data_IF_621672679274
#
_entry.id   IF_621672679274
#
_cell.length_a   1.000
_cell.length_b   1.000
_cell.length_c   1.000
_cell.angle_alpha   90.00
_cell.angle_beta   90.00
_cell.angle_gamma   90.00
#
_symmetry.space_group_name_H-M   'P 1'
#
loop_
_entity.id
_entity.type
_entity.pdbx_description
1 polymer ?
#
# COMPACT_ATOMS: atom_id res chain seq x y z
N UNK A 1 -15.85 10.66 -3.51
CA UNK A 1 -16.06 9.55 -3.04
C UNK A 1 -15.41 9.73 -1.32
N UNK A 2 -15.66 10.01 -0.59
CA UNK A 2 -14.75 9.66 0.89
C UNK A 2 -15.37 8.41 1.58
N UNK A 3 -14.62 7.57 1.25
CA UNK A 3 -14.72 6.70 1.81
C UNK A 3 -14.56 6.61 3.42
N UNK A 4 -15.07 5.57 4.02
CA UNK A 4 -15.60 5.27 5.69
C UNK A 4 -14.36 5.28 5.95
N UNK A 5 -14.26 5.62 7.78
CA UNK A 5 -13.06 5.52 8.37
C UNK A 5 -12.96 4.33 8.63
N UNK A 6 -14.12 3.13 8.34
CA UNK A 6 -13.56 1.60 8.24
C UNK A 6 -13.10 1.36 7.31
N UNK A 7 -13.78 1.80 6.25
CA UNK A 7 -12.86 1.08 4.68
C UNK A 7 -11.33 1.39 4.36
N UNK A 8 -10.80 2.47 5.30
CA UNK A 8 -9.80 2.97 4.90
C UNK A 8 -8.73 1.91 6.20
N UNK A 9 -9.47 1.63 7.17
CA UNK A 9 -8.64 1.28 8.09
C UNK A 9 -8.61 -0.79 7.85
N UNK A 10 -9.81 -0.92 7.34
CA UNK A 10 -9.89 -2.48 6.48
C UNK A 10 -8.71 -2.62 5.26
N UNK A 11 -8.72 -1.59 4.70
CA UNK A 11 -7.23 -1.27 3.46
C UNK A 11 -6.01 -1.42 3.94
N UNK A 12 -5.83 -0.85 5.75
CA UNK A 12 -4.48 -0.94 6.14
C UNK A 12 -4.46 -2.52 6.72
N UNK A 13 -5.42 -2.90 7.08
CA UNK A 13 -5.13 -4.45 7.80
C UNK A 13 -4.76 -5.52 6.61
N UNK A 14 -5.86 -4.94 4.96
CA UNK A 14 -4.98 -5.58 3.93
C UNK A 14 -3.58 -5.66 3.90
N UNK A 15 -3.40 -4.30 3.73
CA UNK A 15 -1.65 -3.80 2.88
C UNK A 15 -0.80 -4.40 4.00
N UNK A 16 -0.90 -4.19 5.17
CA UNK A 16 -0.15 -4.17 6.13
C UNK A 16 0.06 -5.35 7.45
N UNK A 17 0.87 -6.30 7.49
CA UNK A 17 1.01 -7.24 8.80
C UNK A 17 0.41 -7.06 9.89
N UNK A 18 0.77 -5.73 10.50
CA UNK A 18 0.63 -5.25 11.68
C UNK A 18 0.07 -4.20 11.55
N UNK A 19 -1.14 -3.48 11.14
CA UNK A 19 -1.63 -2.26 11.54
C UNK A 19 -2.20 -1.88 13.01
N UNK A 20 -1.91 -0.78 13.25
CA UNK A 20 -2.56 -0.23 14.05
C UNK A 20 -3.13 1.38 14.13
N UNK A 21 -3.73 1.58 14.90
CA UNK A 21 -4.50 3.00 15.24
C UNK A 21 -4.01 3.62 15.85
N UNK A 22 -3.48 5.10 16.00
CA UNK A 22 -3.31 5.78 17.09
C UNK A 22 -4.20 6.57 17.39
N UNK A 23 -4.39 6.93 18.47
CA UNK A 23 -5.84 7.87 18.82
C UNK A 23 -5.43 8.85 19.79
N UNK A 24 -4.59 10.20 19.09
CA UNK A 24 -4.20 11.71 19.97
C UNK A 24 -5.52 12.32 20.74
N UNK A 25 -5.53 12.79 21.89
CA UNK A 25 -6.17 13.58 22.58
C UNK A 25 -7.10 12.92 24.04
N UNK A 26 -7.36 13.96 24.44
CA UNK A 26 -8.09 13.29 25.79
C UNK A 26 -9.44 12.43 25.81
N UNK A 27 -9.55 11.22 25.38
CA UNK A 27 -10.61 10.38 25.54
C UNK A 27 -12.29 11.20 26.54
N UNK A 28 -12.07 11.51 27.48
CA UNK A 28 -12.84 11.98 28.10
C UNK A 28 -13.93 13.03 27.56
N UNK A 29 -13.07 13.76 26.80
CA UNK A 29 -13.63 14.75 26.27
C UNK A 29 -15.09 14.64 25.23
N UNK A 30 -14.63 13.28 24.86
CA UNK A 30 -16.43 12.57 24.53
C UNK A 30 -17.62 13.07 25.08
N UNK A 31 -17.77 12.84 26.41
CA UNK A 31 -18.49 13.27 27.10
C UNK A 31 -19.06 14.87 26.79
N UNK A 32 -18.51 15.78 26.97
CA UNK A 32 -18.45 17.20 26.39
C UNK A 32 -19.17 17.98 24.98
N UNK A 33 -19.65 16.80 24.27
CA UNK A 33 -19.93 16.89 22.95
C UNK A 33 -21.18 16.63 23.11
N UNK A 34 -22.29 17.71 23.03
CA UNK A 34 -23.67 17.42 23.06
C UNK A 34 -24.11 16.82 21.99
N UNK A 35 -23.57 17.01 20.60
CA UNK A 35 -24.22 16.17 19.29
C UNK A 35 -23.52 14.93 19.33
N UNK A 36 -22.43 14.27 19.99
CA UNK A 36 -22.34 12.66 19.86
C UNK A 36 -22.47 12.07 21.12
N UNK A 37 -23.59 10.99 20.84
CA UNK A 37 -23.40 10.04 22.11
C UNK A 37 -22.37 9.37 22.49
N UNK A 38 -21.55 9.24 23.76
CA UNK A 38 -20.45 8.25 24.01
C UNK A 38 -20.99 6.93 23.43
N UNK A 39 -21.95 6.12 23.68
CA UNK A 39 -21.94 5.37 23.19
C UNK A 39 -21.88 5.11 21.66
N UNK A 40 -21.71 5.36 21.25
CA UNK A 40 -21.75 5.44 19.48
C UNK A 40 -20.11 5.20 19.27
N UNK A 41 -19.61 6.27 19.84
CA UNK A 41 -17.77 6.44 20.40
C UNK A 41 -17.34 5.03 20.55
N UNK A 42 -17.74 4.45 21.78
CA UNK A 42 -17.36 3.21 22.17
C UNK A 42 -17.69 2.17 21.57
N UNK A 43 -18.84 2.08 21.13
CA UNK A 43 -19.23 1.16 20.08
C UNK A 43 -18.44 1.09 18.94
N UNK A 44 -17.94 2.16 18.37
CA UNK A 44 -16.90 2.08 17.14
C UNK A 44 -15.70 1.76 17.65
N UNK A 45 -15.13 1.93 18.50
CA UNK A 45 -14.07 1.31 18.88
C UNK A 45 -13.95 0.54 19.45
N UNK A 46 -15.07 -0.38 20.21
CA UNK A 46 -15.14 -2.19 20.44
C UNK A 46 -15.34 -2.72 18.93
N UNK A 47 -16.33 -2.08 17.89
CA UNK A 47 -15.75 -2.39 16.54
C UNK A 47 -14.66 -3.02 16.12
N UNK A 48 -13.71 -1.58 15.92
CA UNK A 48 -12.40 -1.79 16.09
C UNK A 48 -11.34 -2.93 16.69
N UNK A 49 -11.89 -3.50 17.75
CA UNK A 49 -11.15 -4.05 19.01
C UNK A 49 -11.05 -5.48 18.83
N UNK A 50 -12.88 -5.99 18.12
CA UNK A 50 -13.22 -6.79 17.59
C UNK A 50 -12.38 -7.43 16.18
N UNK A 51 -12.69 -6.61 15.34
CA UNK A 51 -11.33 -6.74 14.34
C UNK A 51 -10.10 -6.79 14.24
N UNK A 52 -9.48 -7.35 15.10
CA UNK A 52 -8.03 -7.05 15.59
C UNK A 52 -7.01 -5.88 15.67
N UNK A 53 -7.77 -4.87 15.41
CA UNK A 53 -7.27 -3.71 15.49
C UNK A 53 -6.27 -3.05 16.38
N UNK A 54 -5.22 -3.50 16.45
CA UNK A 54 -4.33 -2.32 17.65
C UNK A 54 -4.56 -1.23 17.68
N UNK A 55 -5.11 -0.59 19.18
CA UNK A 55 -5.25 0.62 19.21
C UNK A 55 -4.79 1.46 19.95
N UNK A 56 -3.67 2.43 20.48
CA UNK A 56 -3.12 3.04 21.09
C UNK A 56 -3.51 4.49 21.43
N UNK A 57 -3.52 5.03 22.14
CA UNK A 57 -4.03 6.05 22.51
C UNK A 57 -2.76 6.97 22.96
N UNK A 58 -2.66 8.33 22.97
CA UNK A 58 -2.03 9.78 23.54
C UNK A 58 -2.69 10.71 24.02
N UNK A 59 -2.50 11.19 24.62
CA UNK A 59 -2.73 12.47 25.52
C UNK A 59 -3.16 13.70 24.50
N UNK A 60 -1.73 13.88 23.97
CA UNK A 60 -1.55 15.11 23.36
C UNK A 60 -0.16 14.90 22.31
N UNK A 61 0.09 15.79 21.89
CA UNK A 61 1.48 15.87 20.20
C UNK A 61 2.60 15.27 20.98
N UNK A 62 3.35 15.83 21.76
CA UNK A 62 4.26 15.30 22.14
C UNK A 62 4.25 13.65 22.83
N UNK A 63 3.67 13.48 23.52
CA UNK A 63 3.29 11.70 23.70
C UNK A 63 2.78 11.27 22.63
N UNK A 64 2.40 11.33 21.28
CA UNK A 64 2.36 11.36 20.28
C UNK A 64 3.65 11.00 19.12
N UNK A 65 4.57 12.13 18.86
CA UNK A 65 5.92 12.15 18.77
C UNK A 65 6.97 10.89 19.49
N UNK A 66 6.41 11.50 21.14
CA UNK A 66 7.63 10.13 21.72
C UNK A 66 7.12 8.82 21.36
N UNK A 67 6.04 8.33 21.16
CA UNK A 67 5.45 7.01 20.75
C UNK A 67 5.80 6.57 19.41
N UNK A 68 6.10 7.67 18.53
CA UNK A 68 6.27 7.28 16.92
C UNK A 68 7.51 7.07 16.91
N UNK A 69 8.45 8.35 17.57
CA UNK A 69 9.59 8.11 17.74
C UNK A 69 10.45 6.81 17.95
N UNK A 70 9.89 6.48 19.59
CA UNK A 70 10.18 5.34 19.72
C UNK A 70 9.84 3.84 19.43
N UNK A 71 8.46 3.24 18.69
CA UNK A 71 8.36 2.38 18.10
C UNK A 71 9.22 2.86 16.86
N UNK A 72 9.36 3.55 15.78
CA UNK A 72 9.89 3.48 14.79
C UNK A 72 11.54 3.10 14.94
N UNK A 73 11.87 3.50 16.10
CA UNK A 73 13.55 3.14 16.27
C UNK A 73 13.26 1.51 16.60
N UNK A 74 12.51 0.68 17.55
CA UNK A 74 12.57 -0.52 18.08
C UNK A 74 12.18 -1.25 16.62
N UNK A 75 11.21 -1.25 15.66
CA UNK A 75 10.87 -1.57 14.44
C UNK A 75 12.35 -1.65 13.72
N UNK A 76 13.24 -0.60 13.85
CA UNK A 76 14.23 0.11 12.33
C UNK A 76 15.47 -0.67 12.61
N UNK A 77 15.96 -0.02 14.25
CA UNK A 77 17.31 -0.12 14.69
C UNK A 77 17.37 -1.75 15.19
N UNK A 78 16.55 -1.75 16.19
CA UNK A 78 16.41 -3.03 17.23
C UNK A 78 16.02 -4.21 16.04
N UNK A 79 15.07 -4.13 15.56
CA UNK A 79 14.04 -5.65 14.86
C UNK A 79 14.82 -5.74 13.92
N UNK A 80 15.29 -4.60 13.00
CA UNK A 80 15.97 -4.35 11.54
C UNK A 80 15.04 -4.51 10.35
N UNK A 81 13.88 -4.25 10.97
CA UNK A 81 13.34 -4.27 9.76
C UNK A 81 12.80 -3.56 8.75
N UNK A 82 13.27 -4.12 7.26
CA UNK A 82 13.04 -2.68 6.17
C UNK A 82 11.45 -2.27 5.98
N UNK A 83 11.04 -1.08 5.57
CA UNK A 83 9.65 -0.59 5.28
C UNK A 83 9.38 -1.57 4.10
N UNK A 84 8.08 -1.87 3.97
CA UNK A 84 7.60 -2.56 2.58
C UNK A 84 7.19 -1.49 1.83
N UNK A 85 7.35 -0.72 0.71
CA UNK A 85 7.31 0.24 0.33
C UNK A 85 6.25 0.08 -1.02
N UNK A 86 6.03 -1.44 -0.34
CA UNK A 86 4.94 -1.85 -1.17
C UNK A 86 3.35 -2.55 -0.51
N UNK A 87 2.35 -1.66 -0.67
CA UNK A 87 1.49 -2.70 -0.55
C UNK A 87 1.01 -4.32 -0.71
N UNK A 88 1.66 -4.92 0.34
CA UNK A 88 1.59 -6.67 0.15
C UNK A 88 0.17 -6.92 0.27
N UNK A 89 -0.74 -6.38 -1.52
CA UNK A 89 -1.94 -7.24 -0.96
C UNK A 89 -1.97 -8.71 -1.76
N UNK A 90 -2.52 -9.51 -0.27
CA UNK A 90 -2.77 -10.76 -0.21
C UNK A 90 -3.31 -11.39 -2.09
N UNK A 91 -2.52 -11.85 -2.59
CA UNK A 91 -2.92 -12.25 -4.00
C UNK A 91 -3.94 -13.51 -3.61
N UNK A 92 -5.19 -13.66 -3.45
CA UNK A 92 -5.84 -14.83 -3.17
C UNK A 92 -5.62 -16.00 -3.95
N UNK A 93 -5.47 -15.28 -5.04
CA UNK A 93 -5.79 -16.31 -6.23
C UNK A 93 -4.54 -16.36 -7.80
N UNK A 94 -3.80 -16.74 -8.10
CA UNK A 94 -2.84 -16.81 -9.39
C UNK A 94 -3.31 -15.47 -10.20
N UNK A 95 -4.53 -15.66 -10.60
CA UNK A 95 -4.94 -14.30 -11.47
C UNK A 95 -4.88 -13.45 -10.93
N UNK A 96 -5.09 -13.13 -9.73
CA UNK A 96 -4.95 -11.66 -9.01
C UNK A 96 -3.49 -11.41 -9.04
N UNK A 97 -2.57 -12.25 -8.73
CA UNK A 97 -1.46 -12.18 -8.86
C UNK A 97 -0.28 -11.91 -9.94
N UNK A 98 -1.18 -12.37 -10.98
CA UNK A 98 -0.79 -11.88 -12.61
C UNK A 98 -1.47 -10.45 -12.91
N UNK A 99 -2.78 -10.22 -12.50
CA UNK A 99 -3.06 -8.59 -12.65
C UNK A 99 -2.11 -7.98 -11.94
N UNK A 100 -1.77 -8.46 -10.66
CA UNK A 100 -1.14 -6.71 -9.94
C UNK A 100 -0.02 -7.00 -10.23
N UNK A 101 1.22 -7.99 -10.81
CA UNK A 101 2.26 -8.23 -11.17
C UNK A 101 1.98 -7.01 -12.55
N UNK A 102 1.31 -7.53 -13.13
CA UNK A 102 1.33 -6.01 -14.77
C UNK A 102 0.75 -4.94 -14.02
N UNK A 103 -0.34 -4.51 -13.31
CA UNK A 103 -0.26 -3.64 -12.61
C UNK A 103 0.89 -2.51 -11.69
N UNK A 104 1.98 -3.27 -10.91
CA UNK A 104 3.27 -2.67 -11.07
C UNK A 104 4.29 -1.95 -11.61
N UNK A 105 3.97 -2.48 -13.18
CA UNK A 105 4.75 -1.51 -14.38
C UNK A 105 4.20 -0.72 -14.31
N UNK A 106 5.53 0.74 -14.90
CA UNK A 106 4.91 2.14 -14.98
C UNK A 106 3.44 2.64 -16.03
N UNK A 107 2.61 3.09 -15.50
CA UNK A 107 1.63 3.80 -16.15
C UNK A 107 0.71 2.33 -16.18
N UNK A 108 0.21 1.15 -15.91
CA UNK A 108 -0.24 -0.04 -15.82
C UNK A 108 -1.02 0.28 -14.37
N UNK A 109 -2.34 0.45 -14.99
CA UNK A 109 -3.49 0.36 -14.12
C UNK A 109 -4.14 -1.47 -14.15
N UNK A 110 -5.36 -1.97 -13.46
CA UNK A 110 -5.40 -3.21 -13.42
C UNK A 110 -6.61 -2.84 -14.61
N UNK A 111 -7.29 -2.27 -15.13
CA UNK A 111 -7.54 -2.07 -16.49
C UNK A 111 -7.07 -2.61 -17.32
N UNK A 112 -6.03 -1.93 -17.77
CA UNK A 112 -4.53 -2.24 -18.68
C UNK A 112 -4.00 -3.48 -18.46
N UNK A 113 -3.28 -4.04 -17.14
CA UNK A 113 -3.21 -5.33 -16.75
C UNK A 113 -4.33 -6.19 -17.32
N UNK A 114 -5.34 -6.54 -17.39
CA UNK A 114 -6.58 -7.26 -17.93
C UNK A 114 -6.43 -7.41 -19.18
N UNK A 115 -6.42 -5.92 -19.96
CA UNK A 115 -6.82 -6.15 -21.01
C UNK A 115 -4.94 -6.55 -21.69
N UNK A 116 -3.83 -6.73 -21.32
CA UNK A 116 -2.88 -7.74 -21.64
C UNK A 116 -3.17 -8.85 -21.54
N UNK A 117 -3.31 -9.27 -20.12
CA UNK A 117 -3.86 -10.72 -19.92
C UNK A 117 -4.44 -11.39 -20.72
N UNK A 118 -5.67 -10.64 -21.46
CA UNK A 118 -6.66 -11.16 -22.50
C UNK A 118 -5.87 -11.27 -23.73
N UNK A 119 -5.34 -10.48 -23.76
CA UNK A 119 -4.30 -10.47 -25.37
C UNK A 119 -3.38 -11.33 -25.27
N UNK A 120 -2.24 -11.51 -24.10
CA UNK A 120 -1.35 -12.40 -24.34
C UNK A 120 -1.28 -13.89 -23.20
N UNK A 121 -2.19 -13.86 -22.31
CA UNK A 121 -2.28 -15.41 -22.03
C UNK A 121 -2.02 -15.05 -20.27
N UNK A 122 -0.47 -14.91 -20.35
CA UNK A 122 0.52 -14.72 -19.08
C UNK A 122 1.23 -13.54 -18.95
N UNK A 123 1.57 -13.44 -17.86
CA UNK A 123 2.79 -12.24 -18.02
C UNK A 123 3.88 -12.57 -18.63
N UNK A 124 4.62 -13.56 -18.28
CA UNK A 124 5.68 -14.02 -19.41
C UNK A 124 4.99 -13.84 -20.74
N UNK A 125 4.31 -14.35 -21.43
CA UNK A 125 3.85 -13.76 -22.93
C UNK A 125 3.93 -12.51 -22.98
N UNK A 126 2.91 -11.54 -21.90
CA UNK A 126 2.84 -10.31 -22.37
C UNK A 126 4.31 -9.89 -22.37
N UNK A 127 5.33 -10.21 -21.38
CA UNK A 127 6.49 -9.20 -21.38
C UNK A 127 7.51 -9.50 -22.67
N UNK A 128 7.82 -10.73 -23.27
CA UNK A 128 8.20 -11.23 -24.19
C UNK A 128 7.78 -10.33 -25.65
N UNK A 129 6.46 -9.94 -25.63
CA UNK A 129 5.53 -8.98 -26.91
C UNK A 129 5.87 -7.89 -26.15
N UNK A 130 6.28 -7.15 -25.41
CA UNK A 130 6.40 -6.03 -24.93
C UNK A 130 6.42 -5.03 -25.76
N UNK A 131 7.38 -5.57 -27.19
CA UNK A 131 7.02 -4.54 -28.67
C UNK A 131 5.70 -4.57 -29.30
N UNK A 132 5.20 -5.15 -29.10
CA UNK A 132 3.78 -5.24 -29.76
C UNK A 132 2.50 -4.69 -29.25
N UNK A 133 2.81 -4.22 -27.51
CA UNK A 133 1.71 -3.75 -26.75
C UNK A 133 0.92 -2.86 -27.36
N UNK A 134 1.93 -1.44 -27.89
CA UNK A 134 1.19 -0.37 -28.59
C UNK A 134 0.07 -0.58 -29.41
N UNK A 135 0.38 -1.70 -30.49
CA UNK A 135 -0.50 -2.59 -31.82
C UNK A 135 -0.97 -3.27 -31.33
N UNK A 136 -1.35 -4.13 -30.19
CA UNK A 136 -2.66 -5.30 -30.49
C UNK A 136 -2.92 -5.34 -28.71
N UNK A 137 -2.80 -4.21 -28.20
CA UNK A 137 -3.82 -3.78 -26.69
C UNK A 137 -3.92 -2.39 -27.03
N UNK A 138 -5.49 -2.36 -26.84
CA UNK A 138 -6.39 -0.76 -27.10
C UNK A 138 -5.66 -0.31 -25.46
N UNK A 139 -5.49 0.67 -25.38
CA UNK A 139 -4.84 1.90 -24.55
C UNK A 139 -3.95 2.17 -24.10
N UNK A 140 -2.90 0.82 -24.97
CA UNK A 140 -1.28 1.41 -24.37
C UNK A 140 -0.02 1.64 -25.66
N UNK A 141 -0.82 3.25 -25.44
CA UNK A 141 0.02 3.78 -26.57
C UNK A 141 1.55 3.78 -25.94
N UNK A 142 2.15 4.10 -27.35
CA UNK A 142 3.60 3.94 -27.76
C UNK A 142 4.58 4.51 -26.29
N UNK A 143 4.35 5.43 -26.08
CA UNK A 143 4.66 6.31 -24.53
C UNK A 143 4.51 5.24 -23.34
N UNK A 144 3.49 4.76 -22.89
CA UNK A 144 3.45 3.54 -22.17
C UNK A 144 4.65 2.70 -22.30
N UNK A 145 4.40 2.25 -23.50
CA UNK A 145 4.95 1.05 -23.58
C UNK A 145 6.79 1.23 -23.90
N UNK A 146 7.16 2.58 -24.28
CA UNK A 146 8.36 2.78 -24.23
C UNK A 146 9.23 3.09 -22.64
N UNK A 147 7.90 3.38 -21.64
CA UNK A 147 8.58 3.36 -20.09
C UNK A 147 8.30 1.99 -19.41
N UNK A 148 7.51 1.40 -20.09
CA UNK A 148 7.94 -0.13 -19.66
C UNK A 148 8.84 -1.33 -20.00
N UNK A 149 9.04 -0.81 -21.11
CA UNK A 149 10.46 -1.17 -22.07
C UNK A 149 11.80 -0.80 -21.77
N UNK A 150 11.96 0.53 -20.94
CA UNK A 150 12.86 1.32 -20.00
C UNK A 150 13.29 -0.03 -19.05
N UNK A 151 12.04 -0.34 -17.94
CA UNK A 151 11.71 -1.38 -16.76
C UNK A 151 12.78 -2.60 -16.91
N UNK A 152 12.37 -3.03 -17.97
CA UNK A 152 12.74 -4.30 -18.57
C UNK A 152 13.92 -4.87 -19.48
N UNK A 153 14.63 -3.85 -20.41
CA UNK A 153 15.94 -3.87 -21.03
C UNK A 153 16.91 -2.97 -20.51
N UNK A 154 16.70 -1.88 -19.50
CA UNK A 154 17.38 -1.32 -18.88
C UNK A 154 18.70 -2.44 -17.58
N UNK A 155 19.82 -2.61 -17.85
CA UNK A 155 20.60 -3.42 -16.84
C UNK A 155 20.34 -2.91 -15.15
N UNK A 156 20.30 -3.56 -14.28
CA UNK A 156 19.78 -3.15 -13.01
C UNK A 156 21.51 -2.82 -12.38
N UNK A 157 21.95 -1.69 -11.93
CA UNK A 157 22.87 -1.07 -11.38
C UNK A 157 22.60 -0.81 -10.09
N UNK A 158 23.12 -1.60 -8.66
CA UNK A 158 23.14 -0.91 -7.81
C UNK A 158 23.56 0.26 -7.72
N UNK A 159 22.92 1.44 -6.71
CA UNK A 159 23.59 2.36 -6.16
C UNK A 159 24.66 2.61 -5.27
N UNK A 160 25.79 1.13 -4.73
CA UNK A 160 26.70 1.22 -4.24
C UNK A 160 27.93 1.67 -5.24
N UNK A 161 27.59 1.46 -6.44
CA UNK A 161 28.87 1.27 -7.80
C UNK A 161 28.93 3.21 -8.05
N UNK A 162 28.14 4.10 -7.61
CA UNK A 162 28.18 5.77 -7.54
C UNK A 162 29.12 6.51 -6.53
N UNK A 163 29.84 5.77 -5.94
CA UNK A 163 31.28 6.26 -4.92
C UNK A 163 31.84 6.08 -5.14
N UNK A 164 32.45 5.13 -6.05
CA UNK A 164 33.58 5.04 -6.81
C UNK A 164 34.51 5.64 -8.02
N UNK A 165 34.02 6.63 -8.21
CA UNK A 165 34.25 7.64 -9.20
C UNK A 165 35.06 8.84 -8.70
N UNK A 166 36.51 8.56 -8.95
CA UNK A 166 37.54 10.48 -8.44
C UNK A 166 37.20 11.37 -9.20
#
# INVERSE_FOLDING_TARGET
MTSSTFEQLFLLKEAYPKPFLLIEGYMPIIYKFSRIQPSSVWGAIFSLAKQGINMIHTTNYKETVDFLYTSARQEQIVEKRVPAVHPVKKVETIVEAQIFFLASLPNIGREKALSILKSYGTPLNALVNVDRWAKDVHGLGPKITERVKRVLYTPYEPDENKKGGT
#
